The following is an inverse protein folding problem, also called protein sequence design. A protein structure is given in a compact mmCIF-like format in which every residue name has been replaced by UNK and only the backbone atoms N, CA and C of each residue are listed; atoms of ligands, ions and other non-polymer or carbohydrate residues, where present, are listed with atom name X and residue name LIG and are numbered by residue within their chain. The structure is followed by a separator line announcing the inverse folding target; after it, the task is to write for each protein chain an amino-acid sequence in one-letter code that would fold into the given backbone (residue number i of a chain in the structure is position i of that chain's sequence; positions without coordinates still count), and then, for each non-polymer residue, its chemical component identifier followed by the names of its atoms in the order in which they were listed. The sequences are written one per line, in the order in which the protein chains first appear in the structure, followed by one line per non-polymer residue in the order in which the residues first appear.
data_IF_562620525197
#
_entry.id   IF_562620525197
#
_cell.length_a   1.000
_cell.length_b   1.000
_cell.length_c   1.000
_cell.angle_alpha   90.00
_cell.angle_beta   90.00
_cell.angle_gamma   90.00
#
_symmetry.space_group_name_H-M   'P 1'
#
loop_
_entity.id
_entity.type
_entity.pdbx_description
1 polymer ?
#
# COMPACT_ATOMS: atom_id res chain seq x y z
N UNK A 1 3.14 -27.33 25.78
CA UNK A 1 2.45 -26.58 25.33
C UNK A 1 2.26 -26.71 23.60
N UNK A 2 1.08 -27.23 22.80
CA UNK A 2 1.43 -27.05 21.05
C UNK A 2 1.18 -25.52 21.16
N UNK A 3 2.61 -24.63 20.45
CA UNK A 3 2.73 -23.93 19.80
C UNK A 3 1.46 -23.65 19.01
N UNK A 4 0.77 -22.84 19.06
CA UNK A 4 -0.47 -22.60 17.83
C UNK A 4 0.04 -21.32 16.68
N UNK A 5 0.37 -21.71 15.60
CA UNK A 5 0.36 -20.97 14.64
C UNK A 5 -1.22 -19.71 14.81
N UNK A 6 -0.65 -18.78 14.60
CA UNK A 6 -1.97 -18.03 14.42
C UNK A 6 -1.66 -17.01 12.69
N UNK A 7 -2.35 -16.96 12.38
CA UNK A 7 -2.51 -16.13 10.94
C UNK A 7 -2.45 -14.75 11.11
N UNK A 8 -1.47 -13.99 10.09
CA UNK A 8 -1.08 -12.84 10.02
C UNK A 8 -0.53 -12.03 9.23
N UNK A 9 -0.49 -12.81 7.71
CA UNK A 9 -0.01 -12.77 6.46
C UNK A 9 -1.18 -11.91 5.69
N UNK A 10 -2.19 -12.07 6.06
CA UNK A 10 -3.11 -11.64 4.79
C UNK A 10 -3.07 -9.85 5.74
N UNK A 11 -3.35 -9.89 7.10
CA UNK A 11 -3.40 -8.28 8.08
C UNK A 11 -2.34 -7.81 7.69
N UNK A 12 -1.08 -8.30 8.03
CA UNK A 12 0.39 -7.20 7.85
C UNK A 12 -0.16 -6.79 6.22
N UNK A 13 0.16 -8.13 5.24
CA UNK A 13 -0.35 -7.15 3.93
C UNK A 13 -1.30 -6.10 3.65
N UNK A 14 -2.54 -6.11 3.98
CA UNK A 14 -3.55 -5.13 4.32
C UNK A 14 -3.26 -4.29 5.08
N UNK A 15 -2.83 -4.29 6.17
CA UNK A 15 -1.79 -2.95 6.82
C UNK A 15 -0.62 -2.12 5.96
N UNK A 16 -0.42 -2.77 4.97
CA UNK A 16 0.87 -2.28 4.63
C UNK A 16 0.06 -1.43 3.07
N UNK A 17 -0.80 -2.41 2.68
CA UNK A 17 -2.05 -1.60 1.30
C UNK A 17 -2.76 -0.64 1.72
N UNK A 18 -3.37 -0.37 2.91
CA UNK A 18 -4.11 0.70 3.03
C UNK A 18 -2.95 1.76 3.82
N UNK A 19 -2.08 1.77 4.16
CA UNK A 19 -1.37 2.73 4.98
C UNK A 19 -0.31 3.14 3.43
N UNK A 20 0.23 2.51 2.74
CA UNK A 20 1.23 2.95 2.01
C UNK A 20 1.27 2.50 0.38
N UNK A 21 -0.34 1.65 0.44
CA UNK A 21 -0.42 1.30 -1.22
C UNK A 21 0.70 1.14 -2.17
N UNK A 22 1.31 1.91 -3.24
CA UNK A 22 2.52 1.43 -3.72
C UNK A 22 3.68 1.73 -3.60
N UNK A 23 3.98 2.12 -2.37
CA UNK A 23 5.07 2.47 -2.03
C UNK A 23 5.08 1.88 -0.62
N UNK A 24 4.85 0.46 -1.33
CA UNK A 24 5.35 -1.06 -0.14
C UNK A 24 6.45 -1.16 0.10
N UNK A 25 7.33 -0.81 -0.67
CA UNK A 25 8.80 -1.20 -0.29
C UNK A 25 9.52 0.11 0.43
N UNK A 26 8.54 1.03 0.92
CA UNK A 26 9.09 1.90 2.07
C UNK A 26 8.96 1.60 3.41
N UNK A 27 8.21 0.49 3.38
CA UNK A 27 8.26 -0.64 5.02
C UNK A 27 8.85 -0.79 5.35
N UNK A 28 9.72 -0.42 6.85
CA UNK A 28 10.46 -0.95 7.47
C UNK A 28 10.51 -2.36 7.81
N UNK A 29 11.24 -3.27 7.77
CA UNK A 29 11.55 -4.76 8.01
C UNK A 29 10.71 -4.97 9.65
N UNK A 30 9.71 -5.45 9.66
CA UNK A 30 9.11 -5.93 10.70
C UNK A 30 10.19 -6.81 12.02
N UNK A 31 10.25 -5.59 12.83
CA UNK A 31 10.72 -6.14 14.32
C UNK A 31 10.31 -6.87 15.19
N UNK A 32 9.00 -7.30 14.75
CA UNK A 32 8.12 -8.78 15.56
C UNK A 32 8.37 -9.54 15.12
N UNK A 33 8.83 -10.96 15.71
CA UNK A 33 9.13 -12.24 15.07
C UNK A 33 7.96 -12.94 14.31
N UNK A 34 7.51 -13.81 13.44
CA UNK A 34 6.32 -13.98 12.97
C UNK A 34 6.43 -15.47 12.35
N UNK A 35 5.76 -16.75 13.40
CA UNK A 35 5.93 -18.06 13.21
C UNK A 35 5.09 -18.52 11.59
N UNK A 36 5.79 -19.07 11.03
CA UNK A 36 5.26 -20.02 9.60
C UNK A 36 5.52 -21.45 9.32
N UNK A 37 4.77 -22.21 9.06
CA UNK A 37 5.24 -23.69 8.61
C UNK A 37 5.78 -23.13 7.24
N UNK A 38 7.17 -24.08 6.82
CA UNK A 38 7.52 -24.19 5.34
C UNK A 38 6.67 -25.12 4.90
N UNK A 39 6.10 -24.67 3.76
CA UNK A 39 5.40 -25.92 2.79
C UNK A 39 6.50 -27.03 1.94
N UNK A 40 7.19 -25.73 0.91
CA UNK A 40 7.74 -26.84 0.33
C UNK A 40 9.04 -25.23 -0.72
N UNK A 41 9.81 -25.98 -0.48
CA UNK A 41 11.25 -24.82 -1.33
C UNK A 41 10.89 -24.53 -2.67
N UNK A 42 11.01 -23.71 -3.26
CA UNK A 42 10.98 -22.99 -4.89
C UNK A 42 11.86 -23.61 -5.68
N UNK A 43 12.20 -24.07 -7.11
CA UNK A 43 13.63 -23.95 -7.67
C UNK A 43 14.27 -25.89 -7.33
N UNK A 44 15.32 -25.79 -7.21
CA UNK A 44 15.87 -26.26 -6.95
C UNK A 44 16.18 -26.58 -5.27
N UNK A 45 16.14 -28.09 -4.62
CA UNK A 45 16.16 -27.98 -3.55
C UNK A 45 17.41 -27.40 -2.92
N UNK A 46 17.73 -26.39 -2.14
CA UNK A 46 19.11 -25.78 -1.10
C UNK A 46 19.62 -26.85 -0.76
N UNK A 47 21.27 -26.64 -1.49
CA UNK A 47 21.76 -28.15 -1.03
C UNK A 47 23.00 -27.53 0.21
N UNK A 48 23.80 -28.01 0.90
CA UNK A 48 24.79 -27.33 1.55
C UNK A 48 25.35 -26.54 1.32
N UNK A 49 25.86 -26.72 0.44
CA UNK A 49 26.88 -25.67 -0.61
C UNK A 49 26.03 -24.15 -1.24
N UNK A 50 24.65 -24.22 -1.14
CA UNK A 50 24.00 -23.17 -1.16
C UNK A 50 23.99 -22.36 -0.03
N UNK A 51 24.04 -23.07 1.14
CA UNK A 51 24.01 -22.19 2.25
C UNK A 51 25.05 -22.29 2.48
N UNK A 52 26.43 -22.94 2.52
CA UNK A 52 27.58 -22.11 2.88
C UNK A 52 27.97 -20.76 1.93
N UNK A 53 28.09 -20.87 0.76
CA UNK A 53 28.10 -19.61 -0.34
C UNK A 53 27.02 -18.76 -0.06
N UNK A 54 26.05 -18.94 1.10
CA UNK A 54 24.94 -18.23 0.90
C UNK A 54 24.13 -17.63 -0.28
N UNK A 55 23.66 -18.04 -0.62
CA UNK A 55 22.85 -18.37 -2.14
C UNK A 55 21.13 -18.18 -1.20
N UNK A 56 20.52 -17.04 -2.21
CA UNK A 56 19.13 -17.22 -1.95
C UNK A 56 18.50 -17.99 -1.77
N UNK A 57 17.92 -18.22 -0.91
CA UNK A 57 16.71 -19.37 -0.37
C UNK A 57 15.43 -19.19 -1.06
N UNK A 58 14.64 -20.01 -1.85
CA UNK A 58 13.00 -19.57 -1.98
C UNK A 58 12.53 -20.78 -1.76
N UNK A 59 11.28 -20.36 -0.60
CA UNK A 59 10.37 -21.42 -0.25
C UNK A 59 9.01 -20.26 -0.05
N UNK A 60 7.82 -20.96 -0.03
CA UNK A 60 6.44 -21.15 -0.08
C UNK A 60 6.27 -21.53 1.71
N UNK A 61 5.65 -20.56 2.44
CA UNK A 61 5.21 -20.55 3.71
C UNK A 61 3.95 -20.46 3.80
N UNK A 62 3.50 -21.11 4.69
CA UNK A 62 1.99 -20.77 5.42
C UNK A 62 1.96 -20.12 6.73
N UNK A 63 0.90 -19.15 7.15
CA UNK A 63 0.42 -18.93 8.45
C UNK A 63 -0.59 -20.00 9.01
N UNK A 64 -0.76 -20.75 8.78
CA UNK A 64 -2.09 -21.68 8.54
C UNK A 64 -3.50 -21.36 7.28
N UNK A 65 -3.66 -20.05 7.19
CA UNK A 65 -4.67 -19.45 6.62
C UNK A 65 -4.01 -19.38 5.19
N UNK A 66 -3.05 -18.62 5.11
CA UNK A 66 -2.77 -18.13 3.92
C UNK A 66 -1.28 -18.53 3.34
N UNK A 67 -0.63 -18.37 1.81
CA UNK A 67 0.54 -19.37 1.55
C UNK A 67 1.13 -17.64 1.16
N UNK A 68 2.03 -17.80 1.46
CA UNK A 68 3.07 -17.17 0.70
C UNK A 68 4.63 -17.52 0.42
N UNK A 69 5.05 -16.83 -0.94
CA UNK A 69 6.67 -17.04 -1.35
C UNK A 69 7.48 -16.21 -0.24
N UNK A 70 8.46 -16.43 0.55
CA UNK A 70 9.61 -16.24 1.10
C UNK A 70 11.09 -16.05 0.30
N UNK A 71 11.73 -15.01 0.36
CA UNK A 71 12.91 -14.73 0.19
C UNK A 71 13.95 -14.75 1.10
N UNK A 72 14.85 -15.86 1.48
CA UNK A 72 15.76 -15.87 2.63
C UNK A 72 17.12 -15.64 2.00
N UNK A 73 17.47 -13.99 2.29
CA UNK A 73 18.63 -13.53 2.11
C UNK A 73 19.86 -13.99 2.22
N UNK A 74 20.98 -13.80 1.75
CA UNK A 74 22.05 -14.32 1.53
C UNK A 74 22.47 -13.99 2.77
N UNK A 75 22.40 -12.97 3.24
CA UNK A 75 22.80 -12.72 5.27
C UNK A 75 21.96 -13.44 5.84
N UNK A 76 21.01 -13.91 5.66
CA UNK A 76 20.04 -14.35 6.20
C UNK A 76 20.10 -16.31 7.09
N UNK A 77 20.93 -16.26 5.57
CA UNK A 77 21.09 -17.58 5.41
C UNK A 77 22.55 -17.76 5.60
N UNK A 78 23.85 -16.64 5.89
CA UNK A 78 24.60 -17.11 6.19
C UNK A 78 24.58 -17.24 7.67
N UNK A 79 23.50 -16.32 8.48
CA UNK A 79 23.41 -16.36 9.88
C UNK A 79 22.77 -16.98 10.41
N UNK A 80 22.35 -18.06 9.72
CA UNK A 80 21.91 -19.59 10.02
C UNK A 80 22.94 -20.71 10.38
N UNK A 81 23.00 -20.61 12.24
CA UNK A 81 23.97 -21.48 12.47
C UNK A 81 23.56 -23.10 12.79
N UNK A 82 23.75 -23.80 11.95
CA UNK A 82 23.30 -25.20 11.53
C UNK A 82 23.05 -25.79 12.58
N UNK A 83 21.65 -25.96 13.12
CA UNK A 83 21.24 -26.87 14.10
C UNK A 83 20.58 -27.83 13.60
N UNK A 84 20.20 -27.84 12.28
CA UNK A 84 19.54 -28.71 11.46
C UNK A 84 20.29 -28.29 10.10
N UNK A 85 20.50 -29.58 8.78
CA UNK A 85 20.09 -29.55 7.85
C UNK A 85 19.06 -28.60 6.98
N UNK A 86 19.03 -27.56 6.01
CA UNK A 86 17.67 -27.49 5.30
C UNK A 86 16.88 -28.08 4.68
N UNK A 87 17.44 -29.26 3.81
CA UNK A 87 17.22 -30.34 3.22
C UNK A 87 16.07 -31.70 4.46
N UNK A 88 16.21 -31.29 5.67
CA UNK A 88 15.64 -31.46 6.62
C UNK A 88 14.62 -30.95 7.25
N UNK A 89 14.61 -29.82 6.28
CA UNK A 89 13.32 -28.79 7.23
C UNK A 89 11.79 -28.71 6.51
N UNK A 90 11.79 -29.74 5.40
CA UNK A 90 10.30 -29.55 5.13
C UNK A 90 9.62 -29.64 5.81
N UNK A 91 7.99 -28.61 5.83
CA UNK A 91 7.24 -28.85 6.93
C UNK A 91 7.19 -28.50 8.40
N UNK A 92 9.00 -27.63 8.29
CA UNK A 92 9.35 -27.23 9.91
C UNK A 92 8.63 -25.96 10.28
N UNK A 93 8.23 -25.49 11.70
CA UNK A 93 7.78 -24.23 11.94
C UNK A 93 8.69 -23.58 11.65
N UNK A 94 9.24 -22.16 10.78
CA UNK A 94 10.24 -21.24 11.29
C UNK A 94 9.25 -20.10 11.87
N UNK A 95 10.36 -19.42 12.66
CA UNK A 95 10.55 -18.06 13.29
C UNK A 95 11.05 -17.31 12.12
N UNK A 96 10.32 -16.26 11.09
CA UNK A 96 11.00 -15.11 10.56
C UNK A 96 11.28 -13.91 11.06
N UNK A 97 11.70 -13.01 11.04
CA UNK A 97 12.11 -11.87 11.74
C UNK A 97 12.82 -10.42 10.68
N UNK A 98 12.32 -9.49 10.91
CA UNK A 98 13.14 -8.71 9.93
C UNK A 98 13.02 -8.94 8.08
N UNK A 99 11.42 -8.47 8.47
CA UNK A 99 11.04 -8.78 6.85
C UNK A 99 10.37 -8.10 6.40
N UNK A 100 10.15 -7.89 4.86
CA UNK A 100 9.44 -6.78 4.40
C UNK A 100 8.81 -7.31 3.01
N UNK A 101 7.71 -6.75 2.06
CA UNK A 101 7.09 -7.14 1.26
C UNK A 101 7.93 -6.17 -0.04
N UNK A 102 8.29 -7.11 -1.10
CA UNK A 102 8.80 -7.51 -2.42
C UNK A 102 8.04 -7.76 -3.45
N UNK A 103 7.92 -6.85 -4.60
CA UNK A 103 7.03 -7.36 -5.81
C UNK A 103 8.73 -8.19 -6.31
N UNK A 104 8.50 -9.13 -6.90
CA UNK A 104 9.87 -10.05 -7.61
C UNK A 104 9.49 -11.31 -8.60
N UNK A 105 9.79 -11.53 -9.50
CA UNK A 105 9.36 -12.87 -10.11
C UNK A 105 10.00 -13.69 -9.60
N UNK A 106 9.60 -14.69 -9.35
CA UNK A 106 10.23 -16.11 -8.21
C UNK A 106 10.71 -17.49 -8.95
N UNK A 107 11.65 -18.16 -8.59
CA UNK A 107 11.67 -19.42 -9.64
C UNK A 107 10.55 -20.61 -9.84
N UNK A 108 10.32 -20.90 -10.71
CA UNK A 108 8.95 -21.75 -10.58
C UNK A 108 9.64 -23.38 -10.14
N UNK A 109 8.34 -23.90 -9.34
CA UNK A 109 8.25 -24.90 -8.53
C UNK A 109 8.77 -26.27 -9.47
N UNK A 110 10.42 -26.71 -8.71
CA UNK A 110 10.69 -28.12 -9.49
C UNK A 110 11.01 -27.94 -10.87
N UNK A 111 11.15 -26.80 -11.47
CA UNK A 111 12.25 -26.55 -12.83
C UNK A 111 13.12 -25.18 -12.75
N UNK A 112 14.23 -25.15 -13.57
CA UNK A 112 14.61 -23.73 -13.79
C UNK A 112 14.20 -22.79 -14.66
N UNK A 113 13.83 -21.78 -14.13
CA UNK A 113 13.15 -20.09 -14.98
C UNK A 113 12.67 -19.47 -13.53
N UNK A 114 12.10 -18.28 -13.91
CA UNK A 114 11.67 -17.74 -13.32
C UNK A 114 10.14 -17.83 -13.58
N UNK A 115 9.29 -17.50 -13.05
CA UNK A 115 7.76 -16.77 -13.37
C UNK A 115 7.59 -15.93 -14.09
N UNK A 116 6.35 -16.10 -14.85
CA UNK A 116 6.81 -14.79 -16.18
C UNK A 116 5.68 -13.46 -15.69
N UNK A 117 5.11 -13.32 -14.77
CA UNK A 117 4.55 -12.09 -13.33
C UNK A 117 5.33 -11.92 -12.38
N UNK A 118 5.49 -11.34 -11.92
CA UNK A 118 6.53 -10.56 -10.52
C UNK A 118 5.09 -10.81 -9.82
N UNK A 119 5.59 -11.80 -8.16
CA UNK A 119 4.41 -11.97 -7.38
C UNK A 119 4.96 -11.33 -6.22
N UNK A 120 4.21 -11.01 -5.52
CA UNK A 120 4.46 -10.62 -3.92
C UNK A 120 5.14 -11.28 -2.98
N UNK A 121 6.05 -11.54 -3.14
CA UNK A 121 6.77 -11.94 -1.70
C UNK A 121 7.53 -11.41 -0.59
N UNK A 122 8.00 -11.64 0.43
CA UNK A 122 8.97 -11.63 1.80
C UNK A 122 9.98 -11.54 1.46
N UNK A 123 10.68 -10.80 1.65
CA UNK A 123 12.07 -10.95 1.57
C UNK A 123 12.32 -10.92 3.37
N UNK A 124 13.09 -12.16 3.74
CA UNK A 124 13.30 -12.45 5.35
C UNK A 124 15.23 -11.97 5.82
N UNK A 125 15.32 -11.49 6.11
CA UNK A 125 16.86 -10.74 6.59
C UNK A 125 17.40 -11.56 7.55
N UNK A 126 16.05 -12.39 8.25
CA UNK A 126 16.90 -12.85 9.92
C UNK A 126 15.85 -14.46 9.84
N UNK A 127 16.15 -15.61 10.31
CA UNK A 127 15.24 -16.06 10.97
C UNK A 127 15.26 -17.71 11.57
N UNK A 128 14.86 -18.27 12.17
CA UNK A 128 15.43 -19.39 13.29
C UNK A 128 13.78 -21.08 12.97
N UNK A 129 15.27 -21.75 13.08
CA UNK A 129 13.68 -23.45 12.84
C UNK A 129 13.35 -23.50 14.47
N UNK A 130 12.27 -23.74 14.49
CA UNK A 130 11.65 -24.01 16.25
C UNK A 130 11.92 -25.85 15.76
N UNK A 131 12.19 -25.95 16.96
CA UNK A 131 12.43 -27.66 16.89
C UNK A 131 10.83 -28.55 16.77
N UNK A 132 9.34 -27.61 16.81
CA UNK A 132 8.02 -28.29 16.48
C UNK A 132 8.07 -28.76 15.51
N UNK A 133 8.26 -29.72 15.09
CA UNK A 133 7.38 -30.60 13.97
C UNK A 133 6.29 -30.47 14.11
N UNK A 134 5.58 -29.57 13.54
CA UNK A 134 4.04 -29.25 13.42
C UNK A 134 3.00 -30.84 13.08
N UNK A 135 2.95 -31.27 14.10
CA UNK A 135 2.05 -32.73 14.19
C UNK A 135 1.38 -33.18 12.88
N UNK A 136 0.51 -31.64 12.52
CA UNK A 136 -0.28 -31.93 11.47
C UNK A 136 0.23 -30.95 10.16
N UNK A 137 -0.47 -31.37 9.35
CA UNK A 137 0.26 -29.94 8.06
C UNK A 137 -1.31 -29.02 8.42
N UNK A 138 -0.82 -28.26 8.21
CA UNK A 138 -1.88 -26.99 8.36
C UNK A 138 -2.90 -26.90 7.03
N UNK A 139 -3.54 -27.87 6.84
CA UNK A 139 -4.95 -27.76 6.02
C UNK A 139 -4.39 -27.75 4.41
N UNK A 140 -5.16 -26.98 3.71
CA UNK A 140 -4.88 -26.42 2.31
C UNK A 140 -5.03 -24.68 2.87
N UNK A 141 -4.24 -24.35 2.74
CA UNK A 141 -3.67 -22.65 2.99
C UNK A 141 -4.10 -22.06 1.74
N UNK A 142 -5.21 -20.68 1.95
CA UNK A 142 -5.28 -19.65 0.61
C UNK A 142 -4.58 -19.36 -0.07
N UNK A 143 -4.61 -19.27 -1.15
CA UNK A 143 -3.47 -18.34 -1.91
C UNK A 143 -3.89 -16.80 -1.63
N UNK A 144 -3.06 -16.02 -1.78
CA UNK A 144 -3.48 -14.29 -1.16
C UNK A 144 -4.02 -13.67 -2.22
N UNK A 145 -4.35 -14.15 -3.59
CA UNK A 145 -5.07 -13.80 -4.63
C UNK A 145 -6.21 -14.90 -4.58
N UNK A 146 -6.60 -15.43 -3.10
CA UNK A 146 -8.08 -15.21 -3.06
C UNK A 146 -9.09 -13.97 -2.42
N UNK A 147 -8.09 -13.21 -1.85
CA UNK A 147 -8.57 -11.95 -1.22
C UNK A 147 -8.89 -10.59 -2.41
N UNK A 148 -10.37 -10.19 -2.67
CA UNK A 148 -10.12 -9.34 -3.99
C UNK A 148 -9.30 -7.86 -3.74
N UNK A 149 -9.32 -7.03 -2.23
CA UNK A 149 -8.95 -6.24 -2.00
C UNK A 149 -6.93 -6.59 -2.11
N UNK A 150 -6.42 -7.56 -1.83
CA UNK A 150 -5.07 -8.13 -2.13
C UNK A 150 -4.71 -8.34 -3.73
N UNK A 151 -5.71 -8.80 -3.90
CA UNK A 151 -5.31 -9.52 -5.65
C UNK A 151 -5.53 -8.42 -6.62
N UNK A 152 -6.59 -7.20 -6.01
CA UNK A 152 -6.68 -5.66 -6.88
C UNK A 152 -5.36 -4.57 -7.05
N UNK A 153 -5.00 -4.87 -5.67
CA UNK A 153 -3.79 -4.45 -5.24
C UNK A 153 -2.36 -4.89 -5.71
N UNK A 154 -2.15 -5.93 -5.76
CA UNK A 154 -1.42 -7.11 -6.13
C UNK A 154 -1.23 -6.80 -8.00
N UNK A 155 -1.96 -6.84 -8.53
CA UNK A 155 -2.56 -6.44 -9.95
C UNK A 155 -1.95 -5.17 -10.41
N UNK A 156 -2.60 -3.74 -9.41
CA UNK A 156 -2.26 -2.54 -9.69
C UNK A 156 -0.82 -1.87 -9.73
N UNK A 157 -0.05 -2.87 -8.41
CA UNK A 157 1.37 -2.89 -8.37
C UNK A 157 2.06 -3.76 -9.69
N UNK A 158 1.32 -4.40 -10.53
CA UNK A 158 1.99 -5.27 -11.72
C UNK A 158 1.99 -4.26 -12.86
N UNK A 159 0.65 -3.63 -12.81
CA UNK A 159 0.57 -2.77 -14.26
C UNK A 159 1.72 -1.34 -13.85
N UNK A 160 2.02 -0.87 -12.59
CA UNK A 160 2.38 0.13 -12.80
C UNK A 160 1.30 1.11 -12.92
N UNK A 161 1.97 2.81 -12.80
CA UNK A 161 0.90 3.66 -12.98
C UNK A 161 0.26 4.38 -12.18
N UNK A 162 0.37 3.92 -10.87
CA UNK A 162 -0.14 4.33 -9.68
C UNK A 162 -1.49 3.33 -9.35
N UNK A 163 -1.48 2.14 -9.71
CA UNK A 163 -2.53 1.15 -9.92
C UNK A 163 -2.78 0.60 -8.42
N UNK A 164 -1.44 0.76 -7.81
CA UNK A 164 -1.02 0.42 -6.28
C UNK A 164 -1.84 1.04 -5.29
N UNK A 165 -2.16 2.08 -6.11
CA UNK A 165 -2.91 2.96 -4.85
C UNK A 165 -4.33 3.34 -4.70
N UNK A 166 -4.98 2.09 -5.35
CA UNK A 166 -6.47 2.22 -5.63
C UNK A 166 -7.09 2.30 -4.12
N UNK A 167 -6.63 1.43 -2.51
CA UNK A 167 -7.36 1.98 -1.71
C UNK A 167 -7.41 3.22 -1.17
N UNK A 168 -6.12 4.02 -1.68
CA UNK A 168 -6.41 5.56 -0.97
C UNK A 168 -6.57 6.49 -1.48
N UNK A 169 -6.72 6.19 -3.07
CA UNK A 169 -7.67 7.13 -4.25
C UNK A 169 -8.75 7.13 -3.24
N UNK A 170 -9.45 5.62 -3.37
CA UNK A 170 -11.21 5.68 -3.01
C UNK A 170 -11.44 5.82 -1.66
N UNK A 171 -10.25 6.05 -1.01
CA UNK A 171 -10.43 6.96 0.53
C UNK A 171 -10.66 8.25 0.51
N UNK A 172 -9.88 8.55 -0.03
CA UNK A 172 -9.99 10.03 -0.48
C UNK A 172 -10.66 10.85 -1.20
N UNK A 173 -11.79 10.13 -1.99
CA UNK A 173 -12.66 10.38 -2.67
C UNK A 173 -14.18 10.40 -2.08
N UNK A 174 -14.03 9.40 -1.00
CA UNK A 174 -14.64 8.94 0.20
C UNK A 174 -14.96 10.25 1.10
N UNK A 175 -13.74 11.19 1.20
CA UNK A 175 -13.49 12.08 2.29
C UNK A 175 -13.79 13.13 1.24
N UNK A 176 -14.18 13.19 0.18
CA UNK A 176 -14.51 14.61 -0.48
C UNK A 176 -15.72 14.80 -0.21
N UNK A 177 -16.07 15.98 0.66
CA UNK A 177 -17.15 16.24 0.52
C UNK A 177 -18.07 16.94 -0.47
N UNK A 178 -19.31 16.01 -0.68
CA UNK A 178 -20.12 15.85 -1.46
C UNK A 178 -20.08 17.60 -2.20
N UNK A 179 -20.03 18.41 -3.36
CA UNK A 179 -19.99 19.28 -3.72
C UNK A 179 -21.79 19.55 -3.42
N UNK A 180 -21.48 20.71 -2.53
CA UNK A 180 -22.93 21.06 -2.19
C UNK A 180 -23.37 21.80 -3.92
N UNK A 181 -24.51 20.67 -4.03
CA UNK A 181 -25.60 21.36 -4.69
C UNK A 181 -26.13 22.52 -4.60
N UNK A 182 -25.74 23.75 -4.38
CA UNK A 182 -26.91 24.75 -4.26
C UNK A 182 -26.67 25.28 -5.34
N UNK A 183 -27.99 24.71 -6.04
CA UNK A 183 -28.22 25.24 -7.35
C UNK A 183 -27.75 26.91 -7.69
N UNK A 184 -26.99 27.05 -8.10
CA UNK A 184 -26.51 28.17 -8.73
C UNK A 184 -27.48 29.16 -9.10
N UNK A 185 -28.52 29.96 -8.46
CA UNK A 185 -29.30 30.66 -8.68
C UNK A 185 -28.66 31.69 -9.67
N UNK A 186 -28.59 31.63 -10.83
CA UNK A 186 -27.91 32.88 -11.42
C UNK A 186 -28.42 34.23 -10.91
N UNK A 187 -27.96 34.85 -10.36
CA UNK A 187 -28.98 36.53 -10.45
C UNK A 187 -28.21 36.67 -11.48
N UNK A 188 -29.32 37.55 -12.53
CA UNK A 188 -29.61 37.80 -13.48
C UNK A 188 -29.30 38.87 -13.68
N UNK A 189 -28.62 39.91 -12.81
CA UNK A 189 -28.29 41.16 -12.97
C UNK A 189 -26.70 41.74 -13.44
N UNK A 190 -25.86 40.52 -13.20
CA UNK A 190 -24.65 41.32 -13.90
C UNK A 190 -24.68 40.93 -15.05
N UNK A 191 -25.68 40.43 -15.97
CA UNK A 191 -25.86 40.41 -17.78
C UNK A 191 -26.56 42.26 -18.21
N UNK A 192 -27.12 42.42 -17.50
CA UNK A 192 -27.80 43.47 -17.75
C UNK A 192 -27.04 44.86 -17.22
N UNK A 193 -26.31 45.14 -16.66
CA UNK A 193 -25.04 46.18 -16.29
C UNK A 193 -24.17 46.03 -17.39
N UNK A 194 -23.85 44.92 -18.60
CA UNK A 194 -22.81 45.11 -19.29
C UNK A 194 -23.47 45.46 -20.35
N UNK A 195 -24.71 45.34 -20.37
CA UNK A 195 -25.78 45.80 -21.81
C UNK A 195 -25.95 47.26 -21.67
N UNK A 196 -25.65 48.00 -20.46
CA UNK A 196 -25.95 49.04 -20.31
C UNK A 196 -25.27 49.81 -20.83
N UNK A 197 -23.88 49.71 -20.38
CA UNK A 197 -22.46 50.27 -20.61
C UNK A 197 -22.00 50.58 -22.27
N UNK A 198 -22.85 49.82 -23.21
CA UNK A 198 -22.21 49.85 -24.76
C UNK A 198 -23.54 50.81 -25.32
N UNK A 199 -24.37 51.15 -24.76
CA UNK A 199 -26.01 52.03 -25.63
C UNK A 199 -26.40 53.14 -25.14
N UNK A 200 -24.94 53.96 -24.14
CA UNK A 200 -25.14 55.39 -24.18
C UNK A 200 -23.84 56.59 -23.99
N UNK A 201 -23.41 56.47 -25.70
CA UNK A 201 -22.84 57.59 -25.90
C UNK A 201 -24.07 58.09 -26.74
N UNK A 202 -24.62 59.14 -26.17
CA UNK A 202 -24.99 60.48 -26.54
C UNK A 202 -26.55 61.06 -25.80
N UNK A 203 -26.41 62.38 -24.99
CA UNK A 203 -27.49 63.33 -24.64
C UNK A 203 -27.47 63.40 -22.78
N UNK A 204 -26.86 63.27 -22.11
CA UNK A 204 -27.96 64.30 -20.49
C UNK A 204 -27.09 63.84 -19.50
N UNK A 205 -26.94 64.53 -18.87
CA UNK A 205 -26.73 64.56 -17.39
C UNK A 205 -27.31 64.12 -16.73
N UNK A 206 -26.48 63.11 -15.47
CA UNK A 206 -26.43 63.12 -14.13
C UNK A 206 -25.16 62.34 -13.53
N UNK A 207 -25.11 63.06 -12.52
CA UNK A 207 -23.89 62.75 -11.77
C UNK A 207 -24.52 62.02 -10.49
N UNK A 208 -24.15 60.38 -10.49
CA UNK A 208 -24.43 59.43 -9.89
C UNK A 208 -23.05 59.10 -9.18
N UNK A 209 -22.41 58.39 -8.31
CA UNK A 209 -21.05 57.99 -7.49
C UNK A 209 -20.98 56.67 -8.03
N UNK A 210 -20.16 56.52 -8.71
CA UNK A 210 -19.86 54.90 -8.99
C UNK A 210 -18.23 54.29 -8.52
N UNK A 211 -17.69 54.92 -7.70
CA UNK A 211 -16.23 54.75 -7.18
C UNK A 211 -15.83 53.99 -5.73
N UNK A 212 -17.45 53.87 -4.75
CA UNK A 212 -17.43 52.88 -3.50
C UNK A 212 -17.77 51.02 -4.48
N UNK A 213 -18.59 51.01 -5.63
CA UNK A 213 -18.95 49.52 -5.71
C UNK A 213 -17.91 48.75 -6.29
N UNK A 214 -17.13 49.22 -6.99
CA UNK A 214 -16.33 48.30 -7.68
C UNK A 214 -15.38 47.51 -6.92
N UNK A 215 -14.82 48.64 -5.63
CA UNK A 215 -13.94 48.50 -5.23
C UNK A 215 -14.54 47.62 -3.64
N UNK A 216 -15.88 47.17 -3.71
CA UNK A 216 -16.24 46.44 -2.56
C UNK A 216 -16.64 45.03 -3.25
N UNK A 217 -16.98 45.07 -4.44
CA UNK A 217 -16.96 44.20 -4.81
C UNK A 217 -15.88 42.81 -5.19
N UNK A 218 -14.48 43.63 -5.46
CA UNK A 218 -13.42 43.23 -5.04
C UNK A 218 -13.16 42.59 -4.14
N UNK A 219 -13.26 43.54 -2.65
CA UNK A 219 -13.13 43.03 -1.75
C UNK A 219 -13.66 41.90 -1.18
N UNK A 220 -15.09 41.44 -1.80
CA UNK A 220 -15.42 40.43 -1.72
C UNK A 220 -15.64 39.10 -2.07
N UNK A 221 -15.22 39.20 -3.74
CA UNK A 221 -14.54 38.35 -4.37
C UNK A 221 -13.07 37.93 -3.66
N UNK A 222 -11.99 38.90 -3.30
CA UNK A 222 -10.79 38.09 -2.65
C UNK A 222 -11.11 37.57 -1.14
N UNK A 223 -11.86 38.30 -0.61
CA UNK A 223 -12.24 37.11 1.18
C UNK A 223 -13.19 36.09 0.32
N UNK A 224 -13.82 35.68 -0.59
CA UNK A 224 -14.21 34.53 -1.17
C UNK A 224 -13.37 33.76 -1.36
N UNK A 225 -12.42 34.14 -2.36
CA UNK A 225 -11.30 33.35 -2.44
C UNK A 225 -10.50 32.76 -1.59
N UNK A 226 -10.30 33.92 -0.64
CA UNK A 226 -9.07 33.29 1.03
C UNK A 226 -10.05 32.39 1.41
N UNK A 227 -11.64 32.23 1.60
CA UNK A 227 -12.22 31.07 2.40
C UNK A 227 -12.67 29.81 1.86
N UNK A 228 -12.36 29.81 0.64
CA UNK A 228 -12.64 28.80 -0.15
C UNK A 228 -10.56 27.79 -0.43
N UNK A 229 -9.90 28.45 -0.64
CA UNK A 229 -8.55 27.81 -0.88
C UNK A 229 -7.30 27.79 -0.01
N UNK A 230 -7.75 28.80 0.98
CA UNK A 230 -6.43 28.17 2.63
C UNK A 230 -6.64 27.58 2.89
N UNK A 231 -5.23 26.14 2.85
CA UNK A 231 -5.47 24.73 4.03
C UNK A 231 -4.92 25.48 5.38
N UNK A 232 -5.60 24.78 5.99
CA UNK A 232 -5.72 24.67 7.62
C UNK A 232 -4.40 24.94 8.26
N UNK A 233 -3.53 26.54 8.57
CA UNK A 233 -2.48 26.40 9.20
C UNK A 233 -3.04 26.03 10.53
N UNK A 234 -2.14 25.22 11.22
CA UNK A 234 -2.26 24.39 12.67
C UNK A 234 -1.52 25.91 13.30
N UNK A 235 -1.75 26.45 14.15
CA UNK A 235 -1.13 26.87 15.48
C UNK A 235 -1.52 26.40 16.72
N UNK A 236 -0.76 25.96 17.57
CA UNK A 236 -0.60 25.89 19.49
C UNK A 236 -1.67 25.73 19.93
N UNK A 237 -1.25 24.49 20.96
CA UNK A 237 -2.02 23.98 22.24
C UNK A 237 -0.49 24.19 23.07
N UNK A 238 -0.63 25.26 23.81
CA UNK A 238 -0.01 25.77 25.32
C UNK A 238 -0.61 26.08 25.93
N UNK A 239 -1.14 25.79 26.87
CA UNK A 239 -2.05 26.36 28.20
C UNK A 239 -1.35 24.97 29.46
#
# INVERSE_FOLDING_TARGET
MADKLTPWIHDYLTDIYQRLGANYFSEKSATKSKKVQLLAFRGTKPTHSDVDDGHNIWADVSDRAFTITVVFSSMAVLSYKQRYPFEQCEKAVLSIKSFRPLLRRVPLRGSTGLTKNAELVLQCDSFSISDTSPTDTLGQPAELDTSPDLKDWIHGLRRGGGGGNSFLTKNASRKQPKPRQDPLVFAPKARELHKKSESKGANGAEVISEHEDVANVKREYDRWWYKVYTPFRCDNIRG
#
